data_IF_187860315983
#
_entry.id   IF_187860315983
#
_cell.length_a   1.000
_cell.length_b   1.000
_cell.length_c   1.000
_cell.angle_alpha   90.00
_cell.angle_beta   90.00
_cell.angle_gamma   90.00
#
_symmetry.space_group_name_H-M   'P 1'
#
loop_
_entity.id
_entity.type
_entity.pdbx_description
1 polymer ?
#
# COMPACT_ATOMS: atom_id res chain seq x y z
N UNK A 1 -4.66 -6.84 18.33
CA UNK A 1 -4.04 -7.27 17.08
C UNK A 1 -3.11 -5.89 17.22
N UNK A 2 -2.52 -5.45 16.43
CA UNK A 2 -1.10 -4.17 16.41
C UNK A 2 -0.96 -4.44 15.21
N UNK A 3 -1.35 -3.02 14.34
CA UNK A 3 -1.42 -2.83 12.72
C UNK A 3 0.29 -1.39 12.84
N UNK A 4 0.83 -1.44 12.01
CA UNK A 4 1.66 -0.42 11.80
C UNK A 4 1.79 -0.20 10.10
N UNK A 5 1.70 0.76 10.03
CA UNK A 5 1.97 0.96 8.49
C UNK A 5 3.71 1.12 8.21
N UNK A 6 4.24 0.32 7.26
CA UNK A 6 5.84 0.74 7.24
C UNK A 6 5.70 1.37 5.96
N UNK A 7 4.75 1.85 5.25
CA UNK A 7 4.80 2.77 4.12
C UNK A 7 3.47 2.92 3.46
N UNK A 8 2.92 4.17 2.93
CA UNK A 8 1.56 4.07 2.71
C UNK A 8 1.14 4.97 0.92
N UNK A 9 2.19 5.22 0.00
CA UNK A 9 2.78 5.55 -0.97
C UNK A 9 2.49 4.84 -2.14
N UNK A 10 2.62 5.24 -3.57
CA UNK A 10 2.28 4.47 -4.25
C UNK A 10 3.40 3.77 -5.13
N UNK A 11 3.71 3.30 -5.75
CA UNK A 11 4.89 3.05 -6.54
C UNK A 11 6.27 3.55 -6.30
N UNK A 12 5.95 4.88 -6.92
CA UNK A 12 6.92 5.96 -7.05
C UNK A 12 7.05 6.54 -5.37
N UNK A 13 6.67 6.24 -4.70
CA UNK A 13 7.15 6.79 -3.22
C UNK A 13 6.72 8.30 -2.84
N UNK A 14 6.89 9.11 -1.99
CA UNK A 14 6.43 10.44 -1.86
C UNK A 14 7.62 11.04 -1.22
N UNK A 15 8.18 12.29 -1.41
CA UNK A 15 7.77 13.08 -2.85
C UNK A 15 8.32 12.49 -3.93
N UNK A 16 7.77 12.89 -4.94
CA UNK A 16 8.14 12.47 -6.68
C UNK A 16 9.44 13.46 -6.83
N UNK A 17 10.45 12.70 -7.03
CA UNK A 17 11.74 13.42 -7.69
C UNK A 17 11.37 14.39 -8.75
N UNK A 18 10.97 14.12 -10.07
CA UNK A 18 10.45 14.72 -11.03
C UNK A 18 10.08 16.04 -10.70
N UNK A 19 8.97 16.40 -9.62
CA UNK A 19 8.25 16.99 -8.84
C UNK A 19 8.87 18.18 -7.96
N UNK A 20 9.75 17.87 -7.64
CA UNK A 20 10.65 18.46 -6.83
C UNK A 20 11.79 19.16 -7.32
N UNK A 21 12.05 18.40 -8.30
CA UNK A 21 13.17 19.19 -9.30
C UNK A 21 12.52 19.26 -10.37
N UNK A 22 11.10 19.92 -10.40
CA UNK A 22 10.52 21.10 -11.38
C UNK A 22 11.39 22.27 -12.63
N UNK A 23 11.81 22.14 -13.82
CA UNK A 23 12.42 23.07 -14.07
C UNK A 23 11.95 24.37 -14.01
N UNK A 24 12.32 25.41 -14.27
CA UNK A 24 11.92 27.12 -13.14
C UNK A 24 9.97 27.52 -14.46
N UNK A 25 9.87 26.63 -15.28
CA UNK A 25 8.48 26.79 -16.16
C UNK A 25 7.53 25.84 -15.36
N UNK A 26 7.45 25.51 -14.79
CA UNK A 26 6.76 24.68 -14.17
C UNK A 26 7.21 24.16 -12.43
N UNK A 27 5.47 24.41 -11.77
CA UNK A 27 5.61 24.88 -10.24
C UNK A 27 5.80 22.92 -9.60
N UNK A 28 6.34 23.31 -8.37
CA UNK A 28 5.88 21.75 -7.57
C UNK A 28 4.70 21.79 -6.97
N UNK A 29 4.23 20.31 -7.54
CA UNK A 29 3.12 19.96 -6.68
C UNK A 29 2.93 20.15 -4.89
N UNK A 30 2.08 21.01 -4.73
CA UNK A 30 1.96 21.33 -3.05
C UNK A 30 2.40 20.12 -2.38
N UNK A 31 2.03 19.15 -3.02
CA UNK A 31 2.13 17.63 -1.69
C UNK A 31 3.42 17.00 -1.45
N UNK A 32 4.37 17.20 -2.90
CA UNK A 32 5.31 16.91 -2.72
C UNK A 32 6.54 17.87 -1.94
N UNK A 33 6.14 19.07 -2.48
CA UNK A 33 6.55 20.54 -1.45
C UNK A 33 6.23 20.46 0.23
N UNK A 34 5.04 20.26 0.78
CA UNK A 34 5.14 19.92 1.80
C UNK A 34 5.34 18.51 2.39
N UNK A 35 5.99 17.71 2.10
CA UNK A 35 6.95 16.82 2.72
C UNK A 35 8.21 16.99 2.75
N UNK A 36 8.71 18.10 2.30
CA UNK A 36 9.63 18.48 2.75
C UNK A 36 9.77 19.64 3.91
N UNK A 37 8.67 19.47 4.86
CA UNK A 37 8.79 20.60 5.55
C UNK A 37 8.32 19.89 6.73
N UNK A 38 8.64 19.93 8.46
CA UNK A 38 8.08 19.41 9.38
C UNK A 38 6.56 19.12 9.63
N UNK A 39 5.73 20.19 9.42
CA UNK A 39 4.39 19.95 9.12
C UNK A 39 3.60 18.91 7.99
N UNK A 40 4.30 19.04 7.30
CA UNK A 40 4.00 17.95 6.11
C UNK A 40 4.60 16.13 5.95
N UNK A 41 5.07 16.44 7.48
CA UNK A 41 6.12 14.64 7.64
C UNK A 41 5.25 13.33 6.88
N UNK A 42 4.03 13.52 7.43
CA UNK A 42 2.77 12.68 6.63
C UNK A 42 2.44 12.77 4.94
N UNK A 43 3.15 13.62 4.69
CA UNK A 43 3.06 13.51 3.01
C UNK A 43 4.65 12.90 2.62
N UNK A 44 5.60 12.43 3.79
CA UNK A 44 6.52 11.34 3.05
C UNK A 44 5.89 10.36 3.15
N UNK A 45 5.83 9.31 1.78
CA UNK A 45 5.14 8.17 1.86
C UNK A 45 5.64 7.01 1.38
N UNK A 46 6.22 6.12 1.92
CA UNK A 46 7.01 4.92 1.29
C UNK A 46 6.50 4.06 0.30
N UNK A 47 6.71 3.53 -0.31
CA UNK A 47 5.92 1.62 -0.66
C UNK A 47 5.41 1.30 -0.11
N UNK A 48 3.85 0.82 -0.62
CA UNK A 48 2.91 0.46 0.44
C UNK A 48 3.19 -0.96 1.38
N UNK A 49 3.23 -0.45 2.21
CA UNK A 49 3.68 -2.14 3.46
C UNK A 49 3.03 -1.68 5.05
N UNK A 50 2.96 -3.05 5.29
CA UNK A 50 2.72 -3.12 7.16
C UNK A 50 2.99 -4.09 7.49
N UNK A 51 3.07 -3.87 9.07
CA UNK A 51 3.62 -5.05 10.16
C UNK A 51 1.99 -5.48 10.67
N UNK A 52 1.41 -6.45 10.58
CA UNK A 52 0.56 -7.19 12.03
C UNK A 52 1.26 -7.62 13.28
N UNK A 53 0.73 -7.74 14.30
CA UNK A 53 1.20 -8.23 15.25
C UNK A 53 0.25 -8.87 16.11
N UNK A 54 0.29 -10.03 15.83
CA UNK A 54 -0.42 -10.78 16.86
C UNK A 54 -0.36 -12.05 17.81
N UNK A 55 -1.28 -11.83 18.91
CA UNK A 55 -0.90 -13.36 20.25
C UNK A 55 -0.92 -14.59 19.32
N UNK A 56 0.27 -15.10 19.85
CA UNK A 56 0.14 -16.52 18.97
C UNK A 56 -0.45 -17.50 20.27
N UNK A 57 -0.53 -19.21 19.86
CA UNK A 57 -1.06 -20.16 20.93
C UNK A 57 0.00 -20.23 22.04
N UNK A 58 1.32 -19.72 21.82
CA UNK A 58 2.05 -19.90 22.90
C UNK A 58 2.53 -18.58 24.08
N UNK A 59 1.58 -17.42 23.56
CA UNK A 59 1.30 -16.39 24.14
C UNK A 59 2.28 -15.45 24.07
N UNK A 60 3.33 -15.56 23.16
CA UNK A 60 4.08 -14.85 22.25
C UNK A 60 3.60 -14.02 21.43
N UNK A 61 4.56 -12.60 20.81
CA UNK A 61 3.48 -11.80 19.87
C UNK A 61 4.50 -12.66 18.24
N UNK A 62 3.50 -12.79 17.41
CA UNK A 62 4.22 -13.23 16.01
C UNK A 62 4.16 -11.61 15.30
N UNK A 63 5.29 -11.57 14.60
CA UNK A 63 5.45 -10.48 13.29
C UNK A 63 5.35 -10.92 12.26
N UNK A 64 4.24 -10.18 10.99
CA UNK A 64 3.75 -10.72 10.11
C UNK A 64 3.92 -9.30 9.20
N UNK A 65 4.82 -9.24 8.49
CA UNK A 65 5.00 -8.20 7.40
C UNK A 65 3.97 -8.23 5.74
N UNK A 66 3.29 -7.49 5.58
CA UNK A 66 2.43 -7.53 3.83
C UNK A 66 3.48 -6.48 2.96
N UNK A 67 4.04 -7.11 2.50
CA UNK A 67 4.80 -6.37 1.20
C UNK A 67 6.40 -5.66 1.98
N UNK A 68 7.06 -6.52 1.16
CA UNK A 68 8.91 -6.03 1.50
C UNK A 68 9.63 -5.05 0.06
N UNK A 69 8.56 -3.78 -0.52
CA UNK A 69 9.01 -2.90 -1.79
C UNK A 69 10.16 -2.47 -1.32
N UNK A 70 10.82 -1.42 -2.40
CA UNK A 70 11.99 -0.77 -2.33
C UNK A 70 12.30 -0.01 -1.29
N UNK A 71 11.03 0.76 -0.85
CA UNK A 71 11.88 1.45 0.76
C UNK A 71 11.80 0.53 1.81
N UNK A 72 12.15 -0.42 2.05
CA UNK A 72 11.48 -1.42 2.95
C UNK A 72 12.63 -0.99 4.13
N UNK A 73 13.86 -1.06 3.66
CA UNK A 73 15.03 -1.40 4.71
C UNK A 73 14.86 0.24 5.46
N UNK A 74 14.87 1.10 5.17
CA UNK A 74 14.49 2.79 5.19
C UNK A 74 13.32 2.30 6.18
N UNK A 75 12.11 1.82 5.96
CA UNK A 75 10.79 1.53 6.99
C UNK A 75 11.39 1.06 8.11
N UNK A 76 12.27 -0.13 8.14
CA UNK A 76 12.70 -1.07 8.90
C UNK A 76 13.16 -0.33 9.58
N UNK A 77 14.71 -0.02 9.45
CA UNK A 77 15.53 1.33 10.25
C UNK A 77 14.84 1.54 11.18
N UNK A 78 13.53 2.91 10.73
CA UNK A 78 12.49 3.95 11.26
C UNK A 78 11.56 2.75 12.29
N UNK A 79 11.10 1.79 12.15
CA UNK A 79 10.08 1.53 12.74
C UNK A 79 10.34 0.19 13.59
N UNK A 80 11.09 -0.75 13.21
CA UNK A 80 11.45 -1.82 13.83
C UNK A 80 12.07 -1.82 15.26
N UNK A 81 13.14 -0.78 15.15
CA UNK A 81 13.64 -0.12 16.77
C UNK A 81 12.74 0.85 17.34
N UNK A 82 11.86 1.08 17.08
CA UNK A 82 11.01 2.15 17.66
C UNK A 82 9.68 1.47 18.43
N UNK A 83 9.39 0.09 17.73
CA UNK A 83 8.10 -0.94 18.26
C UNK A 83 8.79 -1.65 18.97
N UNK A 84 9.82 -2.07 18.84
CA UNK A 84 10.63 -3.32 19.36
C UNK A 84 10.35 -4.81 18.48
N UNK A 85 10.58 -4.45 17.42
CA UNK A 85 10.36 -5.67 16.43
C UNK A 85 11.52 -5.92 16.45
N UNK A 86 12.11 -7.60 15.93
CA UNK A 86 13.03 -7.93 16.06
C UNK A 86 13.04 -9.10 14.80
N UNK A 87 12.40 -10.01 15.23
CA UNK A 87 12.16 -11.48 14.38
C UNK A 87 11.26 -11.25 13.05
N UNK A 88 11.14 -11.73 12.11
CA UNK A 88 9.63 -11.53 11.23
C UNK A 88 9.22 -13.26 11.16
N UNK A 89 8.14 -13.38 11.71
CA UNK A 89 7.58 -14.88 12.01
C UNK A 89 7.02 -15.10 10.01
N UNK A 90 6.65 -14.07 9.54
CA UNK A 90 6.43 -14.46 8.33
C UNK A 90 5.88 -12.77 7.15
N UNK A 91 6.24 -13.33 5.92
CA UNK A 91 6.41 -11.87 4.57
C UNK A 91 5.38 -12.83 4.04
N UNK A 92 4.09 -11.57 3.77
CA UNK A 92 2.97 -11.65 2.71
C UNK A 92 3.02 -10.95 1.81
N UNK A 93 3.27 -11.51 0.77
CA UNK A 93 3.35 -10.64 -0.41
C UNK A 93 2.66 -10.92 -1.70
N UNK A 94 2.04 -9.81 -1.52
CA UNK A 94 0.55 -9.40 -2.45
C UNK A 94 0.20 -9.69 -3.51
N UNK A 95 1.78 -9.05 -4.32
CA UNK A 95 2.03 -9.21 -5.68
C UNK A 95 3.81 -8.95 -6.34
N UNK A 96 3.67 -9.17 -7.93
CA UNK A 96 4.87 -9.50 -8.31
C UNK A 96 6.13 -7.81 -8.45
N UNK A 97 5.20 -6.72 -8.60
CA UNK A 97 5.67 -5.57 -8.93
C UNK A 97 6.92 -5.06 -7.65
N UNK A 98 7.57 -4.18 -8.22
CA UNK A 98 8.95 -3.64 -7.34
C UNK A 98 9.06 -3.07 -6.08
N UNK A 99 7.62 -2.38 -5.73
CA UNK A 99 7.07 -1.67 -4.74
C UNK A 99 6.64 -2.76 -3.92
N UNK A 100 6.24 -3.92 -3.95
CA UNK A 100 5.85 -4.46 -3.30
C UNK A 100 7.11 -6.02 -2.80
N UNK A 101 7.71 -5.89 -3.45
CA UNK A 101 9.06 -7.25 -3.46
C UNK A 101 10.36 -7.18 -3.99
N UNK A 102 11.02 -5.74 -4.05
CA UNK A 102 12.48 -5.52 -3.97
C UNK A 102 13.25 -5.06 -3.09
N UNK A 103 12.54 -5.05 -1.85
CA UNK A 103 13.33 -5.18 -0.88
C UNK A 103 13.43 -6.52 -0.16
N UNK A 104 13.34 -7.73 -0.46
CA UNK A 104 13.51 -9.14 -0.30
C UNK A 104 15.43 -9.36 0.00
N UNK A 105 15.98 -8.69 -0.58
CA UNK A 105 17.26 -8.50 -0.56
C UNK A 105 17.73 -7.96 0.56
N UNK A 106 16.89 -7.17 1.27
CA UNK A 106 17.74 -6.15 2.19
C UNK A 106 17.85 -7.27 3.53
N UNK A 107 16.34 -8.53 3.22
CA UNK A 107 16.11 -9.40 4.55
C UNK A 107 17.58 -9.96 4.88
N UNK A 108 18.58 -9.72 4.03
CA UNK A 108 19.70 -10.83 4.45
C UNK A 108 20.30 -10.18 5.80
N UNK A 109 19.93 -8.81 6.50
CA UNK A 109 20.07 -8.28 7.56
C UNK A 109 19.53 -9.18 8.66
N UNK A 110 18.68 -10.20 8.57
CA UNK A 110 17.34 -10.93 9.54
C UNK A 110 18.28 -12.10 9.58
N UNK A 111 18.72 -12.84 8.16
CA UNK A 111 19.12 -14.29 8.15
C UNK A 111 20.86 -14.35 8.25
N UNK A 112 21.19 -13.35 8.10
CA UNK A 112 22.59 -13.45 8.29
C UNK A 112 23.31 -13.98 9.00
N UNK A 113 24.25 -15.49 8.76
CA UNK A 113 24.77 -15.90 9.90
C UNK A 113 23.84 -16.44 10.79
N UNK A 114 22.51 -16.52 10.70
CA UNK A 114 21.47 -16.53 11.63
C UNK A 114 21.41 -15.74 13.21
N UNK A 115 21.81 -14.89 12.82
CA UNK A 115 21.67 -14.09 14.07
C UNK A 115 20.53 -13.28 14.37
N UNK A 116 19.54 -13.14 13.67
CA UNK A 116 18.46 -12.84 14.31
C UNK A 116 17.19 -14.37 14.13
N UNK A 117 17.52 -14.59 12.67
CA UNK A 117 16.47 -15.99 12.79
C UNK A 117 17.34 -16.69 12.04
N UNK A 118 17.17 -17.99 11.27
CA UNK A 118 17.95 -18.65 10.43
C UNK A 118 17.21 -18.54 9.07
N UNK A 119 16.23 -18.63 8.91
CA UNK A 119 15.37 -18.28 7.87
C UNK A 119 14.03 -17.38 8.30
N UNK A 120 13.23 -16.62 6.99
CA UNK A 120 12.08 -15.92 6.76
C UNK A 120 11.38 -16.70 6.52
N UNK A 121 9.87 -17.19 6.61
CA UNK A 121 8.56 -17.59 5.81
C UNK A 121 8.28 -17.02 4.92
N UNK A 122 7.82 -16.97 3.51
CA UNK A 122 7.55 -15.99 2.62
C UNK A 122 6.36 -16.41 2.12
N UNK A 123 5.41 -16.28 2.08
CA UNK A 123 3.65 -16.72 1.41
C UNK A 123 3.68 -15.73 0.17
N UNK A 124 3.47 -16.21 -0.73
CA UNK A 124 3.22 -15.77 -2.20
C UNK A 124 2.32 -16.38 -3.18
N UNK A 125 1.97 -15.98 -4.10
CA UNK A 125 1.32 -16.46 -5.15
C UNK A 125 2.31 -17.55 -5.96
N UNK A 126 2.01 -18.65 -6.92
CA UNK A 126 2.41 -19.43 -7.77
C UNK A 126 3.59 -18.25 -8.92
N UNK A 127 2.55 -17.65 -9.08
CA UNK A 127 2.37 -16.22 -10.28
C UNK A 127 3.96 -15.26 -10.07
N UNK A 128 3.74 -15.00 -8.27
CA UNK A 128 4.75 -13.48 -8.09
C UNK A 128 5.62 -14.77 -7.88
N UNK A 129 6.14 -15.75 -7.53
CA UNK A 129 7.33 -16.76 -7.04
C UNK A 129 7.89 -16.72 -8.79
N UNK A 130 7.21 -17.25 -9.30
CA UNK A 130 8.10 -17.52 -10.75
C UNK A 130 8.44 -16.27 -11.24
N UNK A 131 7.79 -14.71 -10.79
CA UNK A 131 8.45 -13.55 -10.83
C UNK A 131 9.86 -13.40 -10.49
N UNK A 132 10.04 -13.77 -8.91
CA UNK A 132 10.86 -13.47 -8.31
C UNK A 132 12.03 -14.13 -8.97
N UNK A 133 11.88 -15.63 -9.34
CA UNK A 133 12.74 -16.34 -9.55
C UNK A 133 13.52 -16.08 -10.97
N UNK A 134 12.45 -15.35 -11.83
CA UNK A 134 13.01 -14.90 -12.87
C UNK A 134 14.09 -13.61 -12.90
N UNK A 135 13.41 -12.85 -11.88
CA UNK A 135 14.13 -11.31 -11.56
C UNK A 135 15.66 -11.35 -10.87
N UNK A 136 15.10 -12.58 -9.59
CA UNK A 136 16.49 -12.16 -8.74
C UNK A 136 16.67 -13.85 -8.53
N UNK A 137 17.03 -14.59 -9.17
CA UNK A 137 17.43 -16.16 -9.73
C UNK A 137 18.21 -16.49 -8.00
N UNK A 138 19.05 -15.44 -7.42
CA UNK A 138 19.84 -15.79 -6.36
C UNK A 138 19.38 -15.79 -5.16
N UNK A 139 17.77 -15.08 -4.93
CA UNK A 139 17.24 -15.44 -3.90
C UNK A 139 16.59 -17.07 -3.54
N UNK A 140 16.23 -17.19 -5.09
CA UNK A 140 15.90 -19.20 -4.60
C UNK A 140 16.75 -19.43 -4.78
N UNK A 141 17.88 -19.92 -5.69
CA UNK A 141 19.44 -21.11 -5.95
C UNK A 141 20.33 -19.69 -5.45
N UNK A 142 20.78 -20.32 -4.44
CA UNK A 142 22.31 -19.87 -4.29
C UNK A 142 23.22 -20.31 -4.62
N UNK A 143 23.04 -21.34 -5.46
CA UNK A 143 24.05 -21.75 -6.98
C UNK A 143 24.06 -20.68 -7.83
N UNK A 144 23.00 -19.65 -8.04
CA UNK A 144 22.94 -18.40 -8.86
C UNK A 144 23.76 -17.22 -8.77
N UNK A 145 24.55 -17.60 -7.19
CA UNK A 145 24.98 -16.33 -6.77
C UNK A 145 26.06 -15.82 -7.39
N UNK A 146 26.39 -14.97 -7.50
CA UNK A 146 28.03 -14.58 -8.33
C UNK A 146 28.54 -14.33 -7.33
N UNK A 147 29.75 -14.75 -6.64
CA UNK A 147 30.78 -14.43 -5.65
C UNK A 147 30.23 -14.64 -4.35
N UNK A 148 31.60 -14.21 -3.48
CA UNK A 148 31.15 -14.98 -1.84
C UNK A 148 29.52 -13.63 -1.02
N UNK A 149 29.22 -12.89 -1.65
CA UNK A 149 28.13 -12.39 -0.69
C UNK A 149 26.63 -13.06 -0.19
N UNK A 150 26.46 -12.59 0.71
CA UNK A 150 25.53 -12.81 1.90
C UNK A 150 24.61 -13.18 1.11
N UNK A 151 23.41 -13.96 1.24
CA UNK A 151 21.92 -14.52 0.33
C UNK A 151 21.03 -14.75 1.64
N UNK A 152 19.66 -13.87 1.54
CA UNK A 152 19.11 -13.64 2.15
C UNK A 152 18.49 -15.65 2.10
N UNK A 153 18.04 -15.83 3.81
CA UNK A 153 17.45 -17.26 3.74
C UNK A 153 16.12 -17.52 3.85
N UNK A 154 15.53 -18.23 2.93
CA UNK A 154 13.89 -17.98 2.53
C UNK A 154 13.56 -19.32 2.52
N UNK A 155 12.09 -19.63 3.34
CA UNK A 155 11.67 -20.52 3.10
C UNK A 155 9.87 -20.66 2.00
N UNK A 156 9.84 -20.59 1.22
CA UNK A 156 8.95 -20.62 0.05
C UNK A 156 7.65 -21.44 0.34
N UNK A 157 6.30 -20.72 0.61
CA UNK A 157 5.42 -21.07 0.22
C UNK A 157 4.49 -20.45 -0.36
N UNK A 158 3.83 -21.26 -1.46
CA UNK A 158 3.08 -21.00 -2.20
C UNK A 158 1.40 -20.86 -1.63
N UNK A 159 0.80 -19.92 -1.90
CA UNK A 159 -0.69 -20.06 -1.60
C UNK A 159 -1.64 -19.57 -2.44
N UNK A 160 -2.95 -20.18 -2.53
CA UNK A 160 -3.97 -20.06 -3.17
C UNK A 160 -5.19 -19.09 -3.02
N UNK A 161 -5.64 -18.41 -3.98
CA UNK A 161 -6.60 -17.78 -3.71
C UNK A 161 -8.01 -18.49 -3.09
N UNK A 162 -8.48 -18.28 -1.98
CA UNK A 162 -9.47 -18.31 -1.21
C UNK A 162 -8.91 -19.68 -0.16
N UNK A 163 -8.09 -19.85 -0.54
CA UNK A 163 -7.82 -21.26 0.59
C UNK A 163 -7.18 -20.69 1.73
N UNK A 164 -7.74 -20.85 3.06
CA UNK A 164 -6.99 -20.62 3.84
C UNK A 164 -6.06 -21.57 4.68
N UNK A 165 -4.98 -20.22 5.35
CA UNK A 165 -3.87 -20.85 5.87
C UNK A 165 -3.25 -20.87 7.11
N UNK A 166 -2.53 -21.41 8.18
CA UNK A 166 -2.10 -20.57 9.59
C UNK A 166 -0.47 -20.83 9.22
N UNK A 167 -0.29 -19.45 9.62
CA UNK A 167 1.45 -19.47 9.69
C UNK A 167 1.81 -19.67 10.71
N UNK A 168 2.78 -20.71 10.64
CA UNK A 168 3.65 -21.25 10.99
C UNK A 168 3.49 -22.12 12.25
N UNK A 169 2.27 -22.86 12.25
CA UNK A 169 1.39 -23.28 13.44
C UNK A 169 1.50 -22.70 14.88
N UNK A 170 0.96 -21.29 14.81
CA UNK A 170 0.95 -20.15 15.67
C UNK A 170 -0.43 -19.93 16.05
N UNK A 171 -1.32 -20.03 15.18
CA UNK A 171 -2.87 -20.27 15.82
C UNK A 171 -3.37 -18.79 14.63
N UNK A 172 -2.37 -18.06 14.02
CA UNK A 172 -2.88 -17.01 13.59
C UNK A 172 -3.12 -17.95 12.02
N UNK A 173 -4.66 -17.17 11.42
CA UNK A 173 -5.02 -18.07 10.28
C UNK A 173 -4.97 -16.49 9.18
N UNK A 174 -4.79 -16.76 8.29
CA UNK A 174 -4.99 -15.77 6.62
C UNK A 174 -5.52 -16.79 5.56
N UNK A 175 -6.51 -15.54 5.22
CA UNK A 175 -6.92 -16.03 3.73
C UNK A 175 -6.68 -15.51 3.11
N UNK A 176 -6.10 -15.56 1.83
CA UNK A 176 -5.46 -15.20 0.73
C UNK A 176 -6.75 -14.73 -0.18
N UNK A 177 -6.96 -13.70 -0.92
CA UNK A 177 -8.67 -13.64 -2.08
C UNK A 177 -8.09 -12.59 -2.89
N UNK A 178 -8.18 -12.76 -3.96
CA UNK A 178 -8.54 -12.06 -5.55
C UNK A 178 -8.83 -10.28 -5.41
N UNK A 179 -7.60 -9.82 -5.29
CA UNK A 179 -7.79 -8.30 -5.75
C UNK A 179 -7.56 -7.99 -7.08
N UNK A 180 -8.41 -7.48 -7.89
CA UNK A 180 -7.86 -7.78 -9.30
C UNK A 180 -6.89 -6.28 -9.81
N UNK A 181 -5.81 -6.49 -10.18
CA UNK A 181 -5.08 -5.40 -11.33
C UNK A 181 -5.04 -5.33 -12.81
N UNK A 182 -5.50 -4.25 -13.37
CA UNK A 182 -5.22 -4.23 -14.76
C UNK A 182 -3.83 -3.31 -14.98
N UNK A 183 -3.42 -4.70 -15.81
CA UNK A 183 -1.49 -3.69 -16.46
C UNK A 183 -2.15 -3.64 -18.28
N UNK A 184 -2.01 -2.29 -18.60
CA UNK A 184 -2.51 -2.22 -20.02
C UNK A 184 -0.39 -2.11 -20.19
N UNK A 185 0.22 -2.90 -21.11
CA UNK A 185 1.36 -2.52 -21.49
C UNK A 185 1.53 -1.80 -22.58
N UNK A 186 2.45 -0.78 -22.45
CA UNK A 186 3.04 0.23 -23.53
C UNK A 186 3.10 -0.74 -24.59
N UNK A 187 2.98 0.01 -25.66
CA UNK A 187 3.52 -0.14 -27.29
C UNK A 187 4.44 0.62 -27.57
N UNK A 188 6.02 -0.03 -27.28
CA UNK A 188 7.21 0.24 -27.48
C UNK A 188 7.35 -0.76 -29.03
N UNK A 189 6.95 -0.42 -29.81
CA UNK A 189 7.27 -1.02 -31.34
C UNK A 189 7.91 0.06 -32.22
N UNK A 190 9.09 0.73 -32.12
CA UNK A 190 10.33 0.47 -33.19
C UNK A 190 10.67 -0.35 -33.64
N UNK A 191 10.38 -0.71 -34.56
CA UNK A 191 10.90 -1.47 -35.32
C UNK A 191 11.27 -1.20 -36.76
N UNK A 192 12.50 -0.92 -36.78
CA UNK A 192 13.21 -0.73 -38.12
C UNK A 192 12.04 -1.79 -39.47
N UNK A 193 12.15 -0.21 -40.34
CA UNK A 193 11.88 -0.31 -41.99
C UNK A 193 13.12 -0.54 -42.55
N UNK A 194 13.56 -1.56 -42.83
CA UNK A 194 14.49 -1.73 -44.12
C UNK A 194 14.52 -1.17 -45.17
N UNK A 195 15.74 -0.47 -45.49
CA UNK A 195 16.09 0.69 -46.80
C UNK A 195 16.28 -0.17 -47.79
N UNK A 196 15.51 0.14 -48.69
CA UNK A 196 15.95 -0.56 -49.87
C UNK A 196 17.02 0.14 -50.64
N UNK A 197 18.08 -0.48 -50.73
CA UNK A 197 18.88 0.37 -51.57
C UNK A 197 18.53 0.59 -53.12
N UNK A 198 18.71 1.82 -53.17
CA UNK A 198 18.23 1.95 -55.61
C UNK A 198 19.64 3.24 -55.07
N UNK A 199 20.97 2.81 -55.42
CA UNK A 199 21.82 3.45 -55.98
C UNK A 199 21.58 4.16 -57.64
N UNK A 200 21.53 5.39 -57.38
CA UNK A 200 23.22 5.99 -58.42
C UNK A 200 23.20 7.47 -58.66
N UNK A 201 24.34 7.89 -58.57
CA UNK A 201 25.30 9.04 -58.97
C UNK A 201 24.90 10.46 -58.54
N UNK A 202 26.29 11.08 -58.28
CA UNK A 202 26.50 12.54 -58.28
C UNK A 202 26.34 13.45 -59.65
N UNK A 203 26.39 14.66 -59.24
CA UNK A 203 27.02 15.72 -60.02
C UNK A 203 26.62 17.38 -59.35
N UNK A 204 27.53 17.88 -58.62
CA UNK A 204 27.67 19.47 -58.56
C UNK A 204 26.33 20.44 -57.93
N UNK A 205 27.38 21.15 -57.13
CA UNK A 205 26.87 22.63 -57.15
C UNK A 205 25.55 23.64 -57.20
N UNK A 206 25.78 24.73 -56.49
CA UNK A 206 24.82 25.08 -56.01
C UNK A 206 23.87 26.38 -56.38
N UNK A 207 22.67 26.49 -56.41
CA UNK A 207 21.86 27.33 -56.18
C UNK A 207 20.58 27.84 -55.35
N UNK A 208 20.86 29.18 -55.27
CA UNK A 208 19.95 29.85 -53.74
C UNK A 208 18.55 29.47 -54.62
N UNK A 209 17.62 29.16 -53.77
CA UNK A 209 16.18 30.16 -53.40
C UNK A 209 15.12 30.06 -51.96
N UNK A 210 14.85 31.42 -51.69
CA UNK A 210 14.20 31.09 -50.45
C UNK A 210 12.80 30.43 -51.20
N UNK A 211 12.07 29.50 -50.10
CA UNK A 211 10.62 29.37 -49.86
C UNK A 211 10.39 28.61 -48.48
N UNK A 212 10.08 29.70 -47.29
CA UNK A 212 8.75 28.98 -46.79
C UNK A 212 8.68 27.24 -46.12
N UNK A 213 8.76 27.35 -45.15
CA UNK A 213 8.35 25.92 -44.53
C UNK A 213 6.86 26.10 -44.25
N UNK A 214 6.19 24.55 -44.54
CA UNK A 214 5.26 24.26 -44.30
C UNK A 214 4.99 24.09 -43.09
N UNK A 215 3.96 24.59 -42.71
CA UNK A 215 3.39 24.31 -41.33
C UNK A 215 2.83 22.87 -41.24
N UNK A 216 3.31 22.04 -40.46
CA UNK A 216 2.64 20.38 -40.42
C UNK A 216 1.62 20.41 -38.96
N UNK A 217 0.74 20.33 -39.59
CA UNK A 217 -0.64 20.28 -38.63
C UNK A 217 -0.68 18.79 -38.27
N UNK A 218 -0.48 18.26 -37.61
CA UNK A 218 -0.86 16.88 -37.47
C UNK A 218 -1.43 16.50 -35.78
N UNK A 219 -3.06 16.26 -36.36
CA UNK A 219 -4.05 15.98 -35.21
C UNK A 219 -5.11 15.62 -36.49
N UNK A 220 -4.82 14.53 -37.24
CA UNK A 220 -5.71 13.48 -37.67
C UNK A 220 -6.04 12.68 -37.06
N UNK A 221 -7.26 12.87 -36.26
CA UNK A 221 -7.63 11.45 -35.45
C UNK A 221 -7.84 10.02 -36.28
N UNK A 222 -7.43 8.75 -36.03
CA UNK A 222 -7.49 7.89 -37.13
C UNK A 222 -8.04 6.62 -35.92
N UNK A 223 -9.25 6.14 -35.83
CA UNK A 223 -10.12 5.44 -35.04
C UNK A 223 -9.27 4.13 -34.91
N UNK A 224 -8.30 3.69 -33.83
CA UNK A 224 -8.21 3.04 -33.31
C UNK A 224 -9.09 1.61 -33.04
N UNK A 225 -9.78 0.62 -33.94
CA UNK A 225 -9.60 -0.25 -33.57
C UNK A 225 -8.86 -1.20 -33.16
N UNK A 226 -8.90 -1.77 -31.94
CA UNK A 226 -7.72 -2.70 -31.03
C UNK A 226 -8.18 -3.83 -30.56
N UNK A 227 -8.36 -4.99 -30.58
CA UNK A 227 -9.41 -6.32 -29.97
C UNK A 227 -8.80 -6.06 -28.28
N UNK A 228 -10.15 -6.90 -27.74
CA UNK A 228 -10.50 -6.13 -25.98
C UNK A 228 -9.80 -7.53 -25.21
N UNK A 229 -8.51 -8.38 -25.57
CA UNK A 229 -8.41 -9.05 -24.57
C UNK A 229 -7.26 -8.56 -23.56
N UNK A 230 -7.46 -8.10 -22.36
CA UNK A 230 -6.90 -7.56 -21.09
C UNK A 230 -6.18 -8.88 -20.47
N UNK A 231 -4.63 -9.03 -20.42
CA UNK A 231 -4.23 -9.50 -19.17
C UNK A 231 -4.44 -9.32 -17.90
N UNK A 232 -4.95 -9.95 -17.07
CA UNK A 232 -5.41 -9.75 -15.41
C UNK A 232 -4.12 -10.25 -14.69
N UNK A 233 -3.90 -9.04 -13.80
CA UNK A 233 -2.51 -9.20 -12.96
C UNK A 233 -3.19 -9.53 -11.47
N UNK A 234 -2.59 -10.88 -11.15
CA UNK A 234 -2.96 -11.10 -9.62
C UNK A 234 -2.28 -9.87 -8.90
N UNK A 235 -3.11 -9.78 -7.87
CA UNK A 235 -3.06 -9.22 -6.67
C UNK A 235 -3.54 -9.82 -5.43
N UNK A 236 -2.93 -10.36 -4.50
CA UNK A 236 -4.10 -10.84 -3.06
C UNK A 236 -4.02 -9.48 -2.24
N UNK A 237 -5.05 -9.41 -1.79
CA UNK A 237 -6.15 -9.06 -0.85
C UNK A 237 -5.89 -9.98 0.67
N UNK A 238 -5.51 -10.29 1.96
CA UNK A 238 -5.48 -10.55 2.96
C UNK A 238 -6.45 -10.37 4.23
N UNK A 239 -6.99 -11.53 4.50
CA UNK A 239 -8.18 -11.14 5.49
C UNK A 239 -7.14 -12.19 6.49
N UNK A 240 -7.14 -11.38 7.59
CA UNK A 240 -6.11 -11.71 8.95
C UNK A 240 -6.58 -12.19 10.04
N UNK A 241 -7.17 -13.29 10.39
CA UNK A 241 -8.04 -13.86 11.25
C UNK A 241 -9.20 -13.08 11.31
N UNK A 242 -10.38 -12.51 12.30
CA UNK A 242 -11.00 -11.66 12.13
C UNK A 242 -11.32 -10.36 12.86
N UNK A 243 -9.63 -9.61 12.62
CA UNK A 243 -9.24 -8.67 12.60
C UNK A 243 -9.01 -7.65 11.73
N UNK A 244 -8.32 -7.93 10.81
CA UNK A 244 -7.77 -7.18 9.43
C UNK A 244 -8.38 -7.85 8.28
N UNK A 245 -8.92 -6.80 7.09
CA UNK A 245 -9.24 -7.08 6.12
C UNK A 245 -8.30 -6.09 5.51
N UNK A 246 -6.82 -6.71 4.67
CA UNK A 246 -6.19 -5.63 3.79
C UNK A 246 -6.05 -5.67 2.28
N UNK A 247 -6.37 -5.32 1.89
CA UNK A 247 -6.03 -4.79 0.22
C UNK A 247 -5.48 -3.41 -0.06
N UNK A 248 -4.15 -4.13 -0.72
CA UNK A 248 -3.66 -2.87 -1.59
C UNK A 248 -3.32 -3.10 -3.18
N UNK A 249 -3.10 -2.14 -4.10
CA UNK A 249 -2.90 -2.18 -5.42
C UNK A 249 -4.61 -2.91 -6.00
N UNK A 250 -5.48 -2.55 -6.01
CA UNK A 250 -6.99 -3.27 -6.56
C UNK A 250 -7.45 -2.15 -7.42
N UNK A 251 -7.92 -2.38 -8.17
CA UNK A 251 -8.59 -1.57 -9.42
C UNK A 251 -10.24 -2.40 -8.97
N UNK A 252 -10.23 -3.59 -8.75
CA UNK A 252 -11.61 -4.59 -8.70
C UNK A 252 -11.47 -5.44 -7.56
N UNK A 253 -12.66 -5.63 -7.50
CA UNK A 253 -13.02 -7.05 -6.32
C UNK A 253 -14.28 -7.81 -6.91
N UNK A 254 -13.11 -9.10 -7.09
CA UNK A 254 -14.63 -10.01 -7.24
C UNK A 254 -15.74 -10.13 -6.82
N UNK A 255 -16.81 -10.48 -7.14
CA UNK A 255 -18.16 -10.77 -6.24
C UNK A 255 -18.07 -12.38 -5.90
N UNK A 256 -16.70 -13.03 -5.87
CA UNK A 256 -16.70 -13.99 -4.92
C UNK A 256 -15.56 -13.86 -3.76
N UNK A 257 -15.38 -12.45 -3.74
CA UNK A 257 -14.42 -12.26 -2.54
C UNK A 257 -15.00 -11.57 -1.74
N UNK A 258 -16.57 -11.00 -1.68
CA UNK A 258 -16.94 -10.34 -0.49
C UNK A 258 -17.64 -10.91 0.70
N UNK A 259 -17.48 -12.49 0.09
CA UNK A 259 -17.94 -13.78 1.18
C UNK A 259 -17.04 -13.91 2.13
N UNK A 260 -15.84 -13.76 1.79
CA UNK A 260 -14.78 -13.77 2.67
C UNK A 260 -14.64 -12.30 3.75
N UNK A 261 -14.57 -11.07 2.68
CA UNK A 261 -14.30 -9.82 3.25
C UNK A 261 -15.60 -9.03 3.64
N UNK A 262 -16.45 -8.92 3.80
CA UNK A 262 -18.10 -8.50 4.35
C UNK A 262 -18.24 -8.69 5.55
N UNK A 263 -18.67 -8.06 6.42
CA UNK A 263 -18.67 -8.12 7.72
C UNK A 263 -20.18 -8.86 7.40
N UNK A 264 -20.42 -8.74 6.96
CA UNK A 264 -22.36 -9.06 6.73
C UNK A 264 -22.31 -10.54 6.09
N UNK A 265 -21.39 -10.68 5.22
CA UNK A 265 -21.31 -12.58 5.54
C UNK A 265 -20.12 -13.50 6.00
N UNK A 266 -19.04 -12.18 6.39
CA UNK A 266 -17.99 -13.05 6.97
C UNK A 266 -17.54 -13.08 8.79
N UNK A 267 -18.80 -12.05 9.74
CA UNK A 267 -18.58 -11.54 10.54
C UNK A 267 -17.82 -10.15 11.01
N UNK A 268 -17.88 -9.70 12.48
CA UNK A 268 -17.48 -8.19 12.13
C UNK A 268 -15.93 -8.02 12.00
N UNK A 269 -15.69 -7.02 10.95
CA UNK A 269 -14.21 -6.81 10.51
C UNK A 269 -14.04 -5.44 11.56
N UNK A 270 -12.95 -5.58 12.55
CA UNK A 270 -12.75 -4.26 13.16
C UNK A 270 -11.88 -3.19 12.02
N UNK A 271 -11.14 -3.73 11.32
CA UNK A 271 -10.15 -2.87 10.41
C UNK A 271 -10.52 -3.14 9.60
N UNK A 272 -10.44 -2.43 8.19
CA UNK A 272 -9.72 -2.55 6.70
C UNK A 272 -8.93 -1.61 6.48
N UNK A 273 -7.96 -2.07 5.60
CA UNK A 273 -7.08 -1.37 4.66
C UNK A 273 -7.21 -1.89 3.29
N UNK A 274 -7.25 -0.15 2.76
CA UNK A 274 -7.96 0.25 1.80
C UNK A 274 -7.35 0.70 0.53
N UNK A 275 -6.97 -0.02 -0.89
CA UNK A 275 -6.25 0.94 -2.01
C UNK A 275 -6.97 2.33 -1.91
N UNK A 276 -5.82 3.42 -2.63
CA UNK A 276 -6.64 4.51 -3.14
C UNK A 276 -5.97 5.60 -3.37
N UNK A 277 -5.31 5.38 -4.75
CA UNK A 277 -4.42 6.23 -5.37
C UNK A 277 -4.73 7.50 -5.56
N UNK A 278 -5.43 7.86 -5.70
CA UNK A 278 -5.97 9.40 -6.12
C UNK A 278 -7.45 9.94 -6.03
N UNK A 279 -7.24 10.71 -6.26
CA UNK A 279 -9.13 10.96 -6.57
C UNK A 279 -10.41 10.94 -7.76
N UNK A 280 -9.08 11.09 -8.92
CA UNK A 280 -9.67 10.61 -10.13
C UNK A 280 -9.26 9.03 -10.53
N UNK A 281 -10.29 8.56 -11.27
CA UNK A 281 -10.60 7.33 -12.14
C UNK A 281 -8.61 6.69 -12.60
N UNK A 282 -8.35 5.59 -11.95
CA UNK A 282 -6.96 4.76 -12.58
C UNK A 282 -7.34 3.22 -12.85
N UNK A 283 -6.78 3.15 -13.85
CA UNK A 283 -7.06 1.97 -14.70
C UNK A 283 -6.58 0.22 -13.86
N UNK A 284 -5.43 0.91 -12.96
CA UNK A 284 -4.96 0.06 -12.03
C UNK A 284 -5.02 -0.14 -10.38
N UNK A 285 -5.58 0.99 -9.72
CA UNK A 285 -6.32 1.02 -8.72
C UNK A 285 -7.41 1.54 -8.63
N UNK A 286 -7.94 1.38 -7.15
CA UNK A 286 -9.45 2.59 -6.36
C UNK A 286 -8.79 3.74 -6.62
N UNK A 287 -9.82 4.55 -7.16
CA UNK A 287 -9.44 6.25 -6.34
C UNK A 287 -10.79 6.16 -5.52
N UNK A 288 -10.64 7.38 -4.63
CA UNK A 288 -11.15 7.07 -3.82
C UNK A 288 -12.82 7.14 -3.80
N UNK A 289 -13.67 7.34 -4.74
CA UNK A 289 -14.96 7.42 -4.75
C UNK A 289 -15.02 5.76 -4.68
N UNK A 290 -14.31 4.84 -5.78
CA UNK A 290 -14.46 3.11 -5.76
C UNK A 290 -13.86 2.99 -4.00
N UNK A 291 -12.88 3.59 -3.44
CA UNK A 291 -12.47 2.73 -2.09
C UNK A 291 -13.68 3.26 -0.84
N UNK A 292 -14.61 4.51 -1.32
CA UNK A 292 -15.18 4.67 -0.35
C UNK A 292 -16.87 3.92 -0.28
N UNK A 293 -17.06 3.22 -1.79
CA UNK A 293 -18.03 2.53 -2.19
C UNK A 293 -17.89 1.26 -1.29
N UNK A 294 -16.23 0.75 -1.48
CA UNK A 294 -15.88 -0.60 -0.98
C UNK A 294 -16.11 -0.88 0.70
N UNK A 295 -15.57 0.21 1.10
CA UNK A 295 -15.46 0.52 2.49
C UNK A 295 -16.73 0.01 3.02
N UNK A 296 -17.87 1.18 2.31
CA UNK A 296 -19.19 0.73 2.97
C UNK A 296 -19.82 -0.45 2.74
N UNK A 297 -19.35 -1.67 1.54
CA UNK A 297 -19.57 -2.97 1.43
C UNK A 297 -18.42 -3.89 2.56
N UNK A 298 -17.66 -3.57 2.79
CA UNK A 298 -16.75 -4.03 3.79
C UNK A 298 -17.45 -4.04 5.15
N UNK A 299 -17.99 -2.75 5.34
CA UNK A 299 -19.02 -2.50 6.93
C UNK A 299 -17.59 -2.89 7.84
N UNK A 300 -16.31 -2.55 8.29
CA UNK A 300 -15.70 -2.29 9.00
C UNK A 300 -15.49 -0.97 9.61
N UNK A 301 -15.17 -1.07 11.12
CA UNK A 301 -15.26 -0.26 11.95
C UNK A 301 -14.34 1.33 11.53
N UNK A 302 -13.40 0.80 11.23
CA UNK A 302 -12.26 1.92 10.65
C UNK A 302 -11.23 1.04 9.33
N UNK A 303 -11.48 2.19 8.49
CA UNK A 303 -11.28 2.16 7.27
C UNK A 303 -10.48 2.66 7.06
N UNK A 304 -8.92 2.56 6.91
CA UNK A 304 -7.60 3.22 6.57
C UNK A 304 -6.74 3.07 5.17
N UNK A 305 -7.04 4.54 4.37
CA UNK A 305 -6.79 4.53 2.68
C UNK A 305 -5.12 4.27 3.00
N UNK A 306 -4.47 3.49 1.39
CA UNK A 306 -2.93 3.32 1.53
C UNK A 306 -3.04 3.62 0.00
N UNK A 307 -1.72 3.69 -0.75
CA UNK A 307 -1.37 3.85 -1.75
C UNK A 307 -1.23 4.73 -2.46
N UNK A 308 -1.22 6.08 -1.64
CA UNK A 308 -1.58 7.48 -2.13
C UNK A 308 -0.18 7.75 -3.56
N UNK A 309 -0.79 8.70 -4.04
CA UNK A 309 0.55 9.24 -4.77
C UNK A 309 0.22 11.17 -4.75
N UNK A 310 1.17 11.83 -5.21
CA UNK A 310 1.06 12.95 -5.18
C UNK A 310 -0.29 13.89 -5.05
N UNK A 311 -1.36 13.36 -5.66
CA UNK A 311 -2.41 14.09 -6.18
C UNK A 311 -3.22 15.01 -4.99
N UNK A 312 -2.94 15.18 -3.60
CA UNK A 312 -3.86 15.25 -2.46
C UNK A 312 -3.21 15.21 -1.34
N UNK A 313 -3.10 15.95 -0.69
CA UNK A 313 -2.33 16.39 0.94
C UNK A 313 -3.11 15.32 1.62
N UNK A 314 -1.96 14.80 3.03
CA UNK A 314 -2.74 14.32 3.99
C UNK A 314 -4.12 14.54 4.61
N UNK A 315 -3.41 15.76 4.93
CA UNK A 315 -4.89 17.00 5.50
C UNK A 315 -6.22 17.16 4.50
N UNK A 316 -5.80 16.87 3.09
CA UNK A 316 -7.10 16.44 2.13
C UNK A 316 -7.71 15.34 2.13
N UNK A 317 -6.87 14.45 2.20
CA UNK A 317 -7.62 13.18 2.53
C UNK A 317 -8.59 13.01 3.58
N UNK A 318 -8.17 13.71 5.12
CA UNK A 318 -8.40 13.65 6.19
C UNK A 318 -9.82 14.45 6.21
N UNK A 319 -9.99 15.43 5.63
CA UNK A 319 -10.93 16.33 5.33
C UNK A 319 -12.20 15.92 4.26
N UNK A 320 -11.78 14.90 3.48
CA UNK A 320 -12.68 14.47 2.75
C UNK A 320 -13.25 12.83 3.23
N UNK A 321 -12.28 12.09 4.40
CA UNK A 321 -12.66 11.36 5.04
C UNK A 321 -13.72 11.86 5.77
N UNK A 322 -13.64 12.91 6.87
CA UNK A 322 -14.86 13.56 7.66
C UNK A 322 -15.87 13.95 7.01
N UNK A 323 -15.93 14.20 5.96
CA UNK A 323 -16.95 14.15 4.97
C UNK A 323 -17.42 13.06 4.66
N UNK A 324 -17.18 12.36 4.38
CA UNK A 324 -17.59 10.94 4.30
C UNK A 324 -18.14 10.35 5.70
N UNK A 325 -18.11 11.01 6.67
CA UNK A 325 -18.41 10.78 7.97
C UNK A 325 -19.01 11.18 8.56
N UNK A 326 -20.12 11.96 7.54
CA UNK A 326 -20.85 13.34 7.89
C UNK A 326 -20.93 14.26 9.03
N UNK A 327 -19.56 14.96 8.36
CA UNK A 327 -19.10 16.11 9.37
C UNK A 327 -19.24 17.57 8.14
N UNK A 328 -20.29 18.47 8.63
CA UNK A 328 -20.22 19.54 8.05
C UNK A 328 -19.08 20.03 7.66
N UNK A 329 -18.78 20.57 6.49
CA UNK A 329 -17.17 21.41 6.19
C UNK A 329 -17.82 22.82 5.35
N UNK A 330 -16.69 23.56 5.74
CA UNK A 330 -17.34 24.95 4.82
C UNK A 330 -17.59 24.76 3.66
N UNK A 331 -18.35 25.67 2.59
CA UNK A 331 -18.90 25.28 1.51
C UNK A 331 -17.32 26.11 0.69
N UNK A 332 -16.32 26.95 1.14
CA UNK A 332 -15.14 27.17 0.52
C UNK A 332 -14.11 25.65 0.81
N UNK A 333 -14.16 25.19 1.43
CA UNK A 333 -13.24 23.82 1.52
C UNK A 333 -13.98 22.92 0.60
N UNK A 334 -14.97 22.54 0.89
CA UNK A 334 -15.59 21.61 -0.08
C UNK A 334 -15.42 21.80 -1.34
N UNK A 335 -15.90 23.30 -1.60
CA UNK A 335 -15.25 23.45 -3.58
C UNK A 335 -14.17 23.28 -3.69
N UNK A 336 -12.51 24.10 -2.57
CA UNK A 336 -11.85 23.85 -3.39
C UNK A 336 -11.52 22.12 -3.46
N UNK A 337 -12.16 21.04 -2.68
CA UNK A 337 -11.66 19.36 -3.05
C UNK A 337 -12.79 19.21 -4.17
N UNK A 338 -13.87 19.74 -4.55
CA UNK A 338 -14.72 19.28 -5.82
C UNK A 338 -13.92 19.59 -7.13
N UNK A 339 -13.02 20.72 -6.86
CA UNK A 339 -12.31 21.34 -8.43
C UNK A 339 -11.03 20.13 -8.48
N UNK A 340 -10.57 19.51 -7.68
CA UNK A 340 -9.66 18.93 -7.00
C UNK A 340 -10.32 17.32 -8.13
N UNK A 341 -11.79 17.26 -7.93
CA UNK A 341 -12.37 15.97 -8.83
C UNK A 341 -12.52 15.36 -7.79
N UNK A 342 -12.92 15.90 -6.10
CA UNK A 342 -13.96 15.02 -5.24
C UNK A 342 -15.20 15.31 -5.72
N UNK A 343 -15.52 13.78 -6.16
CA UNK A 343 -17.09 13.99 -6.14
C UNK A 343 -17.64 12.33 -5.53
N UNK A 344 -18.27 12.42 -4.75
CA UNK A 344 -18.91 11.05 -3.99
C UNK A 344 -20.35 10.50 -4.32
N UNK A 345 -20.95 9.49 -4.60
CA UNK A 345 -22.25 9.00 -4.07
C UNK A 345 -22.53 9.44 -2.43
N UNK A 346 -23.86 9.95 -2.53
CA UNK A 346 -24.29 9.97 -1.26
C UNK A 346 -24.62 8.94 -0.58
N UNK A 347 -24.30 8.16 0.59
CA UNK A 347 -24.36 6.96 1.13
C UNK A 347 -24.31 7.23 2.54
N UNK A 348 -24.67 5.65 3.44
CA UNK A 348 -24.17 5.41 4.60
C UNK A 348 -23.14 6.30 5.24
N UNK A 349 -23.20 7.30 6.45
CA UNK A 349 -21.77 7.79 7.04
C UNK A 349 -20.84 6.52 7.55
N UNK A 350 -19.51 6.58 7.68
CA UNK A 350 -18.76 5.52 7.37
C UNK A 350 -17.30 6.22 8.09
N UNK A 351 -16.29 5.96 8.45
CA UNK A 351 -15.07 6.20 9.73
C UNK A 351 -14.36 5.52 8.61
N UNK A 352 -13.81 6.73 7.82
CA UNK A 352 -12.66 6.39 6.83
C UNK A 352 -11.77 7.50 7.13
N UNK A 353 -10.03 6.99 7.49
CA UNK A 353 -8.97 8.29 6.90
C UNK A 353 -7.98 7.82 6.17
N UNK A 354 -6.93 8.70 5.57
CA UNK A 354 -5.78 8.12 5.37
C UNK A 354 -4.71 7.70 6.58
N UNK A 355 -3.99 6.41 5.85
CA UNK A 355 -2.92 6.16 6.45
C UNK A 355 -1.89 6.70 6.62
N UNK A 356 -0.94 6.75 7.32
CA UNK A 356 0.45 7.30 6.70
C UNK A 356 1.45 6.55 7.73
N UNK A 357 2.48 6.76 7.13
CA UNK A 357 4.00 5.96 7.38
C UNK A 357 4.31 5.96 8.78
N UNK A 358 4.42 5.15 9.91
CA UNK A 358 4.48 4.72 10.83
C UNK A 358 3.55 4.89 11.89
N UNK A 359 1.90 5.36 11.18
CA UNK A 359 0.66 5.32 11.52
C UNK A 359 0.56 3.89 12.57
N UNK A 360 0.31 3.82 13.78
CA UNK A 360 0.11 2.49 14.39
C UNK A 360 -1.10 2.78 15.42
N UNK A 361 -1.84 1.23 15.08
CA UNK A 361 -3.27 1.03 15.07
C UNK A 361 -3.27 -0.09 16.24
N UNK A 362 -4.39 -0.28 16.67
CA UNK A 362 -4.43 -1.26 18.08
C UNK A 362 -5.60 -1.75 18.40
N UNK A 363 -6.07 -3.20 18.23
CA UNK A 363 -7.26 -3.55 18.22
C UNK A 363 -7.21 -4.34 19.87
N UNK A 364 -8.02 -4.05 21.16
CA UNK A 364 -8.48 -4.88 22.29
C UNK A 364 -10.10 -5.12 22.41
N UNK A 365 -10.42 -5.43 22.17
CA UNK A 365 -11.40 -6.70 22.46
C UNK A 365 -12.60 -6.12 21.44
N UNK A 366 -11.98 -6.48 20.38
CA UNK A 366 -12.48 -5.54 18.70
C UNK A 366 -12.88 -3.89 19.31
N UNK A 367 -11.94 -3.22 19.78
CA UNK A 367 -12.28 -1.86 20.04
C UNK A 367 -10.68 -1.36 19.15
N UNK A 368 -10.83 -0.42 18.33
CA UNK A 368 -9.74 -0.14 17.67
C UNK A 368 -9.47 1.13 18.14
N UNK A 369 -8.47 1.35 18.32
CA UNK A 369 -7.47 2.55 18.71
C UNK A 369 -6.19 3.26 17.93
N UNK A 370 -6.01 4.32 17.59
CA UNK A 370 -5.26 4.57 16.60
C UNK A 370 -4.30 6.13 17.18
N UNK A 371 -3.09 6.23 16.95
CA UNK A 371 -2.15 6.82 17.39
C UNK A 371 -2.96 8.59 17.00
N UNK A 372 -3.11 8.56 15.92
CA UNK A 372 -3.61 9.87 15.11
C UNK A 372 -4.74 10.90 15.03
N UNK A 373 -6.06 9.72 14.80
CA UNK A 373 -7.04 10.31 15.15
C UNK A 373 -7.92 10.63 16.28
N UNK A 374 -7.35 9.72 17.54
CA UNK A 374 -8.17 9.54 18.64
C UNK A 374 -8.61 10.79 19.33
N UNK A 375 -8.40 12.06 19.12
CA UNK A 375 -9.70 12.99 19.48
C UNK A 375 -10.86 12.92 19.03
N UNK A 376 -11.55 12.61 18.03
CA UNK A 376 -12.47 13.10 17.09
C UNK A 376 -14.08 11.95 17.99
N UNK A 377 -13.89 11.36 18.55
CA UNK A 377 -14.98 10.93 19.61
C UNK A 377 -15.76 11.81 20.45
N UNK A 378 -17.10 11.94 20.09
CA UNK A 378 -18.06 13.61 20.68
C UNK A 378 -17.31 13.03 22.58
N UNK A 379 -17.17 14.22 23.02
CA UNK A 379 -16.83 14.51 24.48
C UNK A 379 -17.86 13.66 24.80
N UNK A 380 -18.76 12.88 25.22
CA UNK A 380 -19.84 12.25 26.15
C UNK A 380 -19.04 11.18 26.55
N UNK A 381 -18.47 10.06 25.89
CA UNK A 381 -17.93 8.85 26.23
C UNK A 381 -16.73 8.74 27.26
N UNK A 382 -15.75 9.35 26.82
CA UNK A 382 -14.63 9.29 27.24
C UNK A 382 -14.83 9.44 28.66
N UNK A 383 -15.87 10.15 29.62
CA UNK A 383 -15.39 10.64 30.98
C UNK A 383 -15.70 9.33 32.00
N UNK A 384 -16.76 8.57 31.55
CA UNK A 384 -17.19 7.39 32.09
C UNK A 384 -16.18 6.33 31.94
N UNK A 385 -15.47 6.01 30.64
CA UNK A 385 -14.39 4.84 30.86
C UNK A 385 -12.93 5.46 31.61
N UNK A 386 -12.61 6.46 32.04
CA UNK A 386 -11.02 6.69 32.14
C UNK A 386 -11.33 6.51 33.69
N UNK A 387 -12.50 7.03 34.62
CA UNK A 387 -12.32 6.98 35.76
C UNK A 387 -12.56 5.83 36.55
N UNK A 388 -13.58 4.63 35.57
CA UNK A 388 -13.31 3.08 36.28
C UNK A 388 -11.90 2.12 35.82
N UNK A 389 -11.24 3.06 34.86
CA UNK A 389 -9.78 2.07 34.37
C UNK A 389 -8.45 2.66 35.54
N UNK A 390 -8.99 4.05 35.71
CA UNK A 390 -7.43 3.99 36.97
C UNK A 390 -8.27 3.76 38.14
N UNK A 391 -9.48 3.50 38.65
CA UNK A 391 -9.50 3.29 40.23
C UNK A 391 -9.42 1.23 40.05
N UNK A 392 -9.44 0.79 39.12
CA UNK A 392 -8.61 -0.39 39.36
C UNK A 392 -7.31 -0.63 39.30
N UNK A 393 -6.18 0.58 38.81
CA UNK A 393 -5.44 0.16 38.68
C UNK A 393 -4.71 0.42 39.84
N UNK A 394 -5.23 1.52 40.95
CA UNK A 394 -4.48 2.12 41.94
C UNK A 394 -4.76 1.40 43.37
N UNK A 395 -5.80 -0.11 43.01
CA UNK A 395 -6.25 -0.45 44.27
C UNK A 395 -5.39 -1.80 44.90
N UNK A 396 -4.17 -2.41 43.74
CA UNK A 396 -3.43 -3.31 44.21
C UNK A 396 -2.41 -2.83 44.30
N UNK A 397 -1.78 -2.14 45.93
CA UNK A 397 -0.52 -2.82 46.30
C UNK A 397 -0.53 -1.88 47.69
N UNK A 398 -1.27 -2.79 48.55
CA UNK A 398 -0.77 -2.32 49.75
C UNK A 398 -0.15 -3.66 50.23
N UNK A 399 0.55 -3.76 51.05
CA UNK A 399 1.89 -5.02 51.15
C UNK A 399 1.55 -4.71 52.98
N UNK A 400 1.31 -6.03 53.55
CA UNK A 400 0.81 -6.17 54.94
C UNK A 400 2.80 -6.15 55.48
N UNK A 401 2.52 -5.18 56.78
CA UNK A 401 3.67 -5.64 57.01
C UNK A 401 3.43 -6.77 58.39
N UNK A 402 4.32 -7.92 58.42
CA UNK A 402 3.96 -8.39 59.87
C UNK A 402 4.56 -7.56 60.81
N UNK A 403 4.14 -7.22 62.08
CA UNK A 403 4.79 -7.33 63.16
C UNK A 403 5.33 -8.67 64.12
N UNK A 404 6.69 -8.19 64.22
CA UNK A 404 7.43 -8.39 65.72
C UNK A 404 8.81 -8.13 65.35
#
# INVERSE_FOLDING_TARGET
MELIFLGTGSSAGLPYIDCITAPPEREPCKTCLSALTPKGKRNIRRNTSAVVRLGTKEGRKATIVIDVGKTFQASALEWFPKHGMREIDAILITHAHADALNGLDDLRSWTLYGLIQPHIDIYLSQETFDAVKTSFPYLVSKERASGGGDVPEFKWHIIHDKVPFEINNTGIHVTPFSGRVYAIEKSCCLTNKSVVHHGFHSSSSPQDSLQTSPSFSLFDEMPCNMPEKREIFLSFGYKIDNQLVYISDASFIPEESWDIISSEASGYVPVCVLDCLQLKPHISHFHLAESVASARRIGAARTYLTGFCHAATHEEYVAMGEIVGGALKDQAETSALRTKGFSLEKGVPIWIRPAHDGLRVTINNGIVWDETYLNQLPPGELRRSWTRYLRRILFWKRPVMPSF
#
